data_IF_122797511264
#
_entry.id   IF_122797511264
#
_cell.length_a   1.000
_cell.length_b   1.000
_cell.length_c   1.000
_cell.angle_alpha   90.00
_cell.angle_beta   90.00
_cell.angle_gamma   90.00
#
_symmetry.space_group_name_H-M   'P 1'
#
loop_
_entity.id
_entity.type
_entity.pdbx_description
1 polymer ?
#
# COMPACT_ATOMS: atom_id res chain seq x y z
N UNK A 1 -10.77 21.44 -14.79
CA UNK A 1 -10.57 19.82 -13.74
C UNK A 1 -9.46 20.36 -12.88
N UNK A 2 -8.28 20.81 -13.55
CA UNK A 2 -6.88 21.05 -12.54
C UNK A 2 -7.47 22.32 -11.61
N UNK A 3 -7.96 22.95 -11.46
CA UNK A 3 -7.86 24.36 -11.01
C UNK A 3 -9.23 23.79 -10.00
N UNK A 4 -9.95 22.95 -9.72
CA UNK A 4 -10.76 22.33 -8.82
C UNK A 4 -10.70 21.96 -7.80
N UNK A 5 -9.06 20.83 -8.04
CA UNK A 5 -8.47 20.26 -6.45
C UNK A 5 -7.75 21.66 -5.87
N UNK A 6 -6.93 21.97 -6.42
CA UNK A 6 -6.30 23.08 -5.81
C UNK A 6 -7.35 24.18 -5.04
N UNK A 7 -8.46 24.30 -5.28
CA UNK A 7 -9.43 25.05 -4.58
C UNK A 7 -9.92 24.16 -3.54
N UNK A 8 -10.14 22.64 -3.59
CA UNK A 8 -10.50 22.19 -2.37
C UNK A 8 -9.39 22.36 -1.32
N UNK A 9 -8.28 21.83 -1.90
CA UNK A 9 -6.94 21.85 -0.74
C UNK A 9 -6.86 23.60 -0.16
N UNK A 10 -6.98 24.30 -0.88
CA UNK A 10 -7.39 25.99 -0.11
C UNK A 10 -8.51 26.26 1.06
N UNK A 11 -10.04 25.18 0.31
CA UNK A 11 -10.72 25.29 1.45
C UNK A 11 -10.56 25.10 2.87
N UNK A 12 -10.08 24.13 2.93
CA UNK A 12 -9.40 22.53 4.12
C UNK A 12 -9.32 24.11 5.27
N UNK A 13 -8.31 25.16 5.27
CA UNK A 13 -8.10 25.43 6.73
C UNK A 13 -9.16 26.55 7.60
N UNK A 14 -10.10 27.20 6.69
CA UNK A 14 -11.45 27.93 7.08
C UNK A 14 -12.48 27.23 7.69
N UNK A 15 -12.45 26.01 7.82
CA UNK A 15 -13.43 25.39 8.45
C UNK A 15 -12.97 24.79 10.19
N UNK A 16 -11.81 25.79 10.79
CA UNK A 16 -11.03 24.93 12.07
C UNK A 16 -11.53 26.01 13.22
N UNK A 17 -12.16 26.76 12.86
CA UNK A 17 -13.03 27.51 14.52
C UNK A 17 -14.18 27.13 14.30
N UNK A 18 -14.63 26.34 14.82
CA UNK A 18 -15.85 25.82 15.24
C UNK A 18 -15.94 26.03 16.59
N UNK A 19 -16.38 26.46 17.56
CA UNK A 19 -16.71 26.77 18.78
C UNK A 19 -16.86 25.47 20.12
N UNK A 20 -16.72 26.15 21.21
CA UNK A 20 -16.72 24.81 22.23
C UNK A 20 -18.51 24.62 22.45
N UNK A 21 -18.62 23.51 22.58
CA UNK A 21 -20.03 23.18 23.43
C UNK A 21 -19.71 21.80 23.90
N UNK A 22 -20.41 21.75 25.10
CA UNK A 22 -20.48 20.65 25.67
C UNK A 22 -20.91 18.94 25.62
N UNK A 23 -20.80 18.62 24.46
CA UNK A 23 -20.32 16.72 24.57
C UNK A 23 -19.62 17.05 22.94
N UNK A 24 -18.59 16.85 22.81
CA UNK A 24 -18.09 17.61 21.74
C UNK A 24 -17.49 16.38 20.80
N UNK A 25 -18.07 16.65 19.59
CA UNK A 25 -17.71 16.13 18.02
C UNK A 25 -16.50 17.05 17.82
N UNK A 26 -14.93 16.57 17.44
CA UNK A 26 -14.04 17.34 17.22
C UNK A 26 -14.13 16.95 15.98
N UNK A 27 -14.01 18.08 14.35
CA UNK A 27 -13.11 17.57 13.38
C UNK A 27 -11.60 17.97 13.65
N UNK A 28 -10.81 16.78 13.32
CA UNK A 28 -9.23 17.48 12.77
C UNK A 28 -9.12 17.30 12.10
N UNK A 29 -7.97 17.30 10.55
CA UNK A 29 -7.16 17.23 9.70
C UNK A 29 -6.21 16.87 10.31
N UNK A 30 -5.14 16.23 9.14
CA UNK A 30 -3.83 16.00 9.24
C UNK A 30 -2.97 15.58 7.76
N UNK A 31 -1.92 15.38 8.07
CA UNK A 31 -0.84 14.88 6.99
C UNK A 31 -0.19 14.19 8.14
N UNK A 32 0.10 12.70 6.93
CA UNK A 32 1.06 11.69 7.31
C UNK A 32 1.93 11.31 6.07
N UNK A 33 3.34 11.53 6.53
CA UNK A 33 4.37 10.67 5.53
C UNK A 33 4.88 9.28 5.86
N UNK A 34 5.09 8.04 5.15
CA UNK A 34 5.51 6.96 5.68
C UNK A 34 5.89 6.04 4.62
N UNK A 35 6.43 4.79 5.08
CA UNK A 35 6.73 3.44 4.30
C UNK A 35 5.97 2.55 4.63
N UNK A 36 6.19 1.46 3.45
CA UNK A 36 5.32 0.34 3.12
C UNK A 36 5.84 -0.84 3.11
N UNK A 37 6.15 -1.70 3.68
CA UNK A 37 6.82 -3.20 3.43
C UNK A 37 5.42 -3.90 2.87
N UNK A 38 5.92 -4.69 1.95
CA UNK A 38 4.91 -5.44 1.09
C UNK A 38 5.23 -6.87 1.42
N UNK A 39 4.61 -7.85 1.99
CA UNK A 39 4.83 -9.09 1.78
C UNK A 39 3.58 -10.04 0.99
N UNK A 40 4.20 -11.17 0.53
CA UNK A 40 3.05 -11.74 -0.67
C UNK A 40 2.71 -12.93 0.49
N UNK A 41 1.85 -13.59 0.26
CA UNK A 41 1.04 -15.18 0.37
C UNK A 41 0.61 -15.79 -0.56
N UNK A 42 1.60 -17.02 -0.78
CA UNK A 42 1.50 -17.97 -1.31
C UNK A 42 1.36 -17.20 -2.82
N UNK A 43 2.50 -16.64 -3.65
CA UNK A 43 2.76 -15.77 -4.54
C UNK A 43 2.55 -17.36 -5.86
N UNK A 44 2.06 -17.45 -6.48
CA UNK A 44 2.10 -18.55 -7.47
C UNK A 44 2.28 -17.74 -8.97
N UNK A 45 3.74 -17.41 -9.40
CA UNK A 45 4.51 -17.70 -10.76
C UNK A 45 4.78 -18.73 -11.71
N UNK A 46 4.15 -18.99 -12.96
CA UNK A 46 4.97 -20.02 -13.42
C UNK A 46 5.20 -19.59 -14.99
N UNK A 47 6.09 -18.97 -15.65
CA UNK A 47 6.58 -18.48 -16.46
C UNK A 47 7.81 -19.09 -17.29
N UNK A 48 7.17 -19.35 -18.60
CA UNK A 48 8.56 -20.18 -18.71
C UNK A 48 9.57 -21.63 -18.27
N UNK A 49 8.66 -22.18 -17.33
CA UNK A 49 9.28 -23.26 -16.32
C UNK A 49 9.81 -22.69 -15.16
N UNK A 50 9.92 -21.10 -14.88
CA UNK A 50 10.81 -20.53 -13.99
C UNK A 50 9.19 -20.95 -12.96
N UNK A 51 9.98 -20.54 -11.76
CA UNK A 51 8.64 -20.38 -10.21
C UNK A 51 9.33 -19.08 -9.24
N UNK A 52 8.44 -18.51 -8.70
CA UNK A 52 8.80 -17.59 -7.95
C UNK A 52 9.81 -17.84 -6.45
N UNK A 53 10.94 -17.46 -7.01
CA UNK A 53 12.40 -17.81 -5.17
C UNK A 53 11.66 -17.27 -4.39
N UNK A 54 11.06 -17.63 -3.14
CA UNK A 54 10.81 -16.39 -1.69
C UNK A 54 12.00 -16.86 -1.22
N UNK A 55 12.88 -17.35 -1.15
CA UNK A 55 14.31 -17.07 -0.38
C UNK A 55 15.22 -16.36 -0.75
N UNK A 56 15.14 -15.21 -1.73
CA UNK A 56 15.85 -14.14 -1.83
C UNK A 56 15.27 -13.19 -1.25
N UNK A 57 16.39 -12.77 -0.34
CA UNK A 57 16.23 -11.12 0.46
C UNK A 57 16.61 -9.93 -0.28
N UNK A 58 16.87 -10.49 -1.27
CA UNK A 58 16.89 -8.76 -1.90
C UNK A 58 15.89 -8.45 -2.93
N UNK A 59 14.83 -8.68 -2.99
CA UNK A 59 13.17 -8.10 -3.03
C UNK A 59 13.05 -7.09 -2.22
N UNK A 60 13.28 -5.93 -2.63
CA UNK A 60 13.14 -4.10 -2.45
C UNK A 60 11.66 -4.04 -2.62
N UNK A 61 10.60 -5.02 -1.76
CA UNK A 61 9.35 -4.55 -1.61
C UNK A 61 8.94 -3.59 -0.60
N UNK A 62 9.77 -2.25 -1.35
CA UNK A 62 9.71 -0.89 -0.13
C UNK A 62 8.30 0.12 -0.89
N UNK A 63 7.33 0.52 -0.44
CA UNK A 63 6.65 1.96 -0.78
C UNK A 63 6.81 3.24 0.11
N UNK A 64 6.48 3.82 -0.62
CA UNK A 64 6.32 5.68 0.21
C UNK A 64 5.00 5.82 -0.01
N UNK A 65 4.47 6.75 0.93
CA UNK A 65 2.83 7.14 1.42
C UNK A 65 3.00 8.72 1.49
N UNK A 66 2.11 9.89 1.13
CA UNK A 66 1.73 10.72 1.74
C UNK A 66 -0.10 10.46 1.28
N UNK A 67 -0.42 10.83 2.79
CA UNK A 67 -1.53 10.64 3.52
C UNK A 67 -2.18 11.75 4.13
N UNK A 68 -3.00 12.65 3.40
CA UNK A 68 -3.94 13.53 3.85
C UNK A 68 -5.24 13.01 4.88
N UNK A 69 -5.59 13.49 5.80
CA UNK A 69 -6.90 12.87 6.43
C UNK A 69 -7.52 13.35 7.13
N UNK A 70 -9.19 13.68 7.36
CA UNK A 70 -9.61 13.47 8.14
C UNK A 70 -10.13 13.02 9.18
N UNK A 71 -10.33 13.41 10.27
CA UNK A 71 -11.08 12.53 11.54
C UNK A 71 -11.62 13.26 12.48
N UNK A 72 -12.96 12.83 13.00
CA UNK A 72 -14.17 13.02 13.67
C UNK A 72 -13.95 12.28 14.59
N UNK A 73 -13.81 12.93 15.89
CA UNK A 73 -13.43 12.17 17.34
C UNK A 73 -15.27 12.57 18.39
N UNK A 74 -15.15 11.83 18.93
CA UNK A 74 -16.59 12.11 20.23
C UNK A 74 -15.52 11.47 21.04
N UNK A 75 -15.62 11.85 22.79
CA UNK A 75 -14.86 11.23 23.24
C UNK A 75 -13.46 10.27 23.23
N UNK A 76 -13.79 9.02 22.93
CA UNK A 76 -12.84 8.21 22.89
C UNK A 76 -12.29 7.50 21.76
N UNK A 77 -13.72 7.35 21.09
CA UNK A 77 -14.33 6.86 19.50
C UNK A 77 -14.09 8.18 18.74
N UNK A 78 -12.92 7.39 17.18
CA UNK A 78 -13.22 8.64 16.08
C UNK A 78 -13.61 7.86 14.53
N UNK A 79 -13.44 8.07 13.75
CA UNK A 79 -13.87 8.02 12.10
C UNK A 79 -13.05 8.79 11.58
N UNK A 80 -12.02 8.17 10.91
CA UNK A 80 -10.82 8.77 9.96
C UNK A 80 -11.16 8.52 8.60
N UNK A 81 -10.83 9.48 7.68
CA UNK A 81 -11.26 9.11 6.20
C UNK A 81 -9.84 9.24 5.96
N UNK A 82 -8.99 8.61 5.16
CA UNK A 82 -7.82 8.86 3.93
C UNK A 82 -7.92 8.77 3.14
N UNK A 83 -6.76 10.08 2.21
CA UNK A 83 -6.56 9.72 1.00
C UNK A 83 -5.09 9.42 0.78
N UNK A 84 -4.57 8.53 0.28
CA UNK A 84 -3.13 7.82 0.64
C UNK A 84 -2.66 8.00 -1.15
N UNK A 85 -1.65 8.90 -1.56
CA UNK A 85 -0.65 8.79 -2.66
C UNK A 85 0.43 7.80 -2.39
N UNK A 86 0.49 6.63 -3.18
CA UNK A 86 1.42 5.55 -2.78
C UNK A 86 2.51 5.30 -4.00
N UNK A 87 3.97 5.30 -3.90
CA UNK A 87 4.60 4.77 -4.72
C UNK A 87 5.00 3.85 -4.12
N UNK A 88 4.98 2.27 -5.16
CA UNK A 88 5.74 1.14 -4.52
C UNK A 88 6.67 0.78 -5.80
N UNK A 89 7.93 -0.05 -5.40
CA UNK A 89 8.54 -0.31 -5.88
C UNK A 89 9.39 -2.30 -6.00
N UNK A 90 8.72 -3.26 -6.34
CA UNK A 90 8.95 -4.32 -6.22
C UNK A 90 10.21 -5.09 -7.44
N UNK A 91 10.91 -6.36 -6.59
CA UNK A 91 11.88 -6.53 -7.18
C UNK A 91 10.99 -8.40 -7.20
N UNK A 92 11.18 -9.10 -8.30
CA UNK A 92 10.79 -10.46 -8.13
C UNK A 92 12.13 -11.45 -8.79
N UNK A 93 12.66 -12.10 -8.33
CA UNK A 93 13.55 -13.09 -8.58
C UNK A 93 13.00 -14.47 -8.73
N UNK A 94 13.33 -15.32 -9.58
CA UNK A 94 12.83 -16.45 -10.41
C UNK A 94 14.03 -17.79 -10.39
N UNK A 95 13.31 -18.70 -10.35
CA UNK A 95 14.01 -19.76 -9.85
C UNK A 95 13.54 -20.40 -11.25
N UNK A 96 14.41 -21.84 -11.66
CA UNK A 96 14.19 -23.09 -12.66
C UNK A 96 13.98 -24.29 -11.66
N UNK A 97 12.69 -24.75 -12.36
CA UNK A 97 11.88 -25.79 -11.58
C UNK A 97 13.15 -27.29 -11.95
N UNK A 98 13.46 -26.80 -12.74
CA UNK A 98 14.16 -28.13 -13.44
C UNK A 98 16.02 -28.56 -12.71
N UNK A 99 16.22 -27.15 -12.00
CA UNK A 99 17.74 -27.87 -11.45
C UNK A 99 17.09 -27.67 -9.56
N UNK A 100 17.54 -28.84 -9.71
CA UNK A 100 17.27 -29.13 -7.96
C UNK A 100 18.98 -28.69 -7.13
N UNK A 101 20.06 -27.93 -7.70
CA UNK A 101 20.69 -27.72 -7.44
C UNK A 101 21.55 -26.65 -7.24
N UNK A 102 21.68 -25.87 -6.11
CA UNK A 102 21.96 -24.49 -6.03
C UNK A 102 23.54 -24.27 -6.00
N UNK A 103 24.32 -24.97 -6.45
CA UNK A 103 25.94 -25.29 -7.25
C UNK A 103 26.82 -23.84 -7.54
N UNK A 104 25.57 -23.64 -9.03
CA UNK A 104 26.27 -22.78 -9.98
C UNK A 104 25.91 -21.29 -9.51
N UNK A 105 26.62 -20.32 -9.76
CA UNK A 105 26.19 -18.86 -9.84
C UNK A 105 25.47 -18.37 -11.27
N UNK A 106 24.44 -18.62 -11.99
CA UNK A 106 24.32 -18.60 -13.02
C UNK A 106 23.87 -16.77 -13.49
N UNK A 107 24.68 -16.30 -14.17
CA UNK A 107 25.02 -14.89 -14.02
C UNK A 107 23.79 -14.18 -14.66
N UNK A 108 22.92 -15.23 -15.43
CA UNK A 108 21.38 -14.44 -15.87
C UNK A 108 20.15 -14.95 -14.74
N UNK A 109 19.71 -15.00 -13.59
CA UNK A 109 18.77 -15.13 -12.83
C UNK A 109 17.57 -14.01 -13.59
N UNK A 110 16.38 -15.02 -13.94
CA UNK A 110 15.14 -13.94 -14.10
C UNK A 110 14.56 -12.90 -13.45
N UNK A 111 14.33 -11.80 -13.74
CA UNK A 111 14.34 -10.91 -12.70
C UNK A 111 12.97 -10.00 -13.19
N UNK A 112 11.84 -9.80 -12.71
CA UNK A 112 11.20 -9.07 -12.71
C UNK A 112 10.49 -7.70 -12.21
N UNK A 113 10.43 -7.05 -13.06
CA UNK A 113 10.87 -5.20 -11.86
C UNK A 113 9.67 -4.43 -12.00
N UNK A 114 7.97 -4.25 -11.16
CA UNK A 114 7.08 -3.56 -11.23
C UNK A 114 7.32 -2.48 -10.35
N UNK A 115 6.83 -1.16 -11.17
CA UNK A 115 7.15 0.22 -10.51
C UNK A 115 5.26 0.71 -10.19
N UNK A 116 4.99 0.85 -9.05
CA UNK A 116 3.02 0.88 -8.83
C UNK A 116 2.80 2.14 -8.39
N UNK A 117 2.02 3.04 -9.05
CA UNK A 117 1.63 4.45 -8.09
C UNK A 117 -0.12 4.04 -8.03
N UNK A 118 -0.43 4.52 -6.79
CA UNK A 118 -1.53 3.60 -6.21
C UNK A 118 -2.32 4.72 -5.31
N UNK A 119 -3.51 5.21 -5.41
CA UNK A 119 -4.59 5.76 -4.57
C UNK A 119 -4.81 5.01 -3.50
N UNK A 120 -5.13 5.27 -2.21
CA UNK A 120 -5.56 4.14 -1.03
C UNK A 120 -6.37 4.74 -0.30
N UNK A 121 -7.86 4.63 -0.57
CA UNK A 121 -8.72 5.66 0.25
C UNK A 121 -8.95 3.95 1.75
N UNK A 122 -8.63 4.18 2.82
CA UNK A 122 -9.14 3.88 4.19
C UNK A 122 -10.04 4.36 4.85
N UNK A 123 -11.04 3.53 5.71
CA UNK A 123 -12.18 4.26 6.36
C UNK A 123 -11.69 3.81 7.58
N UNK A 124 -11.34 4.38 8.42
CA UNK A 124 -10.99 3.46 10.01
C UNK A 124 -11.90 3.95 11.34
N UNK A 125 -12.02 3.09 11.91
CA UNK A 125 -12.47 3.38 13.28
C UNK A 125 -11.50 3.34 14.29
N UNK A 126 -11.57 3.84 15.01
CA UNK A 126 -10.40 4.13 15.90
C UNK A 126 -10.98 4.14 17.89
N UNK A 127 -10.42 3.86 18.33
CA UNK A 127 -10.74 3.89 19.96
C UNK A 127 -9.52 4.31 20.76
N UNK A 128 -9.05 5.96 21.44
CA UNK A 128 -8.15 6.12 22.40
C UNK A 128 -8.25 5.66 23.25
N UNK A 129 -7.32 4.17 23.72
CA UNK A 129 -7.22 3.85 25.03
C UNK A 129 -6.60 4.80 25.99
N UNK A 130 -5.26 5.19 25.30
CA UNK A 130 -4.83 6.19 26.21
C UNK A 130 -5.29 7.76 25.62
N UNK A 131 -6.09 8.57 26.71
CA UNK A 131 -6.06 9.84 26.38
C UNK A 131 -5.41 10.68 27.49
N UNK A 132 -4.57 11.34 27.09
CA UNK A 132 -4.02 12.55 27.73
C UNK A 132 -3.61 14.13 27.02
N UNK A 133 -3.73 15.36 27.54
CA UNK A 133 -3.41 16.46 26.59
C UNK A 133 -2.34 15.95 25.99
N UNK A 134 -1.31 15.95 26.79
CA UNK A 134 0.28 15.91 25.44
C UNK A 134 0.46 14.20 24.57
N UNK A 135 -0.34 12.76 25.54
CA UNK A 135 0.02 11.83 24.75
C UNK A 135 -1.26 11.26 24.70
N UNK A 136 -1.15 10.05 23.74
CA UNK A 136 -2.48 8.84 23.45
C UNK A 136 -2.05 7.76 22.72
N UNK A 137 -2.84 7.12 22.68
CA UNK A 137 -2.06 5.54 22.25
C UNK A 137 -3.74 5.32 21.70
N UNK A 138 -3.75 4.95 20.41
CA UNK A 138 -5.46 4.22 19.53
C UNK A 138 -5.06 2.90 19.39
N UNK A 139 -6.02 2.54 19.03
CA UNK A 139 -6.03 1.19 18.08
C UNK A 139 -7.29 1.59 17.19
N UNK A 140 -7.06 1.29 15.31
CA UNK A 140 -8.11 1.09 14.52
C UNK A 140 -7.96 0.21 13.56
N UNK A 141 -8.98 0.05 13.02
CA UNK A 141 -9.47 -1.17 12.38
C UNK A 141 -10.30 0.12 11.32
N UNK A 142 -10.30 -0.75 9.86
CA UNK A 142 -11.22 -0.74 8.81
C UNK A 142 -11.38 -0.91 7.65
N UNK A 143 -12.13 -1.21 6.58
CA UNK A 143 -11.68 -1.28 5.21
C UNK A 143 -10.54 -0.08 4.05
N UNK A 144 -9.96 -0.98 3.10
CA UNK A 144 -9.13 -0.07 2.40
C UNK A 144 -9.09 -0.87 1.25
N UNK A 145 -9.42 0.73 0.33
CA UNK A 145 -9.56 0.14 -1.16
C UNK A 145 -8.29 0.78 -1.80
N UNK A 146 -7.53 0.20 -2.48
CA UNK A 146 -6.25 0.43 -3.10
C UNK A 146 -6.51 0.56 -4.64
N UNK A 147 -6.25 1.56 -5.46
CA UNK A 147 -6.54 1.85 -6.91
C UNK A 147 -5.31 2.05 -7.44
N UNK A 148 -4.98 1.08 -8.28
CA UNK A 148 -3.41 1.48 -9.30
C UNK A 148 -3.52 1.51 -10.24
N UNK A 149 -2.42 2.56 -10.72
CA UNK A 149 -2.36 3.41 -11.85
C UNK A 149 -1.26 2.99 -12.36
N UNK A 150 -1.03 2.08 -12.49
CA UNK A 150 0.69 1.22 -13.05
C UNK A 150 0.36 1.72 -14.57
N UNK A 151 1.52 2.33 -15.35
CA UNK A 151 2.01 2.19 -16.76
C UNK A 151 2.13 1.40 -17.55
N UNK A 152 2.17 0.68 -18.47
CA UNK A 152 2.90 -0.73 -19.32
C UNK A 152 4.46 -0.42 -19.08
N UNK A 153 4.82 0.68 -19.24
CA UNK A 153 6.51 0.98 -18.98
C UNK A 153 7.01 0.82 -17.83
N UNK A 154 5.97 0.65 -17.26
CA UNK A 154 6.72 0.22 -15.30
C UNK A 154 6.98 -0.70 -14.96
N UNK A 155 6.89 -1.51 -16.32
CA UNK A 155 7.21 -3.66 -15.63
C UNK A 155 8.53 -3.94 -16.95
N UNK A 156 9.36 -4.05 -15.83
CA UNK A 156 10.36 -5.02 -16.25
C UNK A 156 10.84 -6.30 -16.58
N UNK A 157 10.56 -7.18 -17.18
CA UNK A 157 10.90 -8.40 -17.32
C UNK A 157 12.26 -8.54 -17.79
N UNK A 158 13.48 -9.06 -17.07
CA UNK A 158 14.60 -9.21 -17.50
C UNK A 158 14.73 -10.72 -17.26
N UNK A 159 16.05 -11.25 -19.02
CA UNK A 159 16.44 -12.87 -18.67
C UNK A 159 14.97 -14.15 -18.99
N UNK A 160 14.26 -13.34 -19.31
CA UNK A 160 13.15 -14.26 -20.01
C UNK A 160 13.01 -14.30 -21.51
N UNK A 161 13.13 -15.66 -21.58
CA UNK A 161 12.67 -16.34 -23.65
C UNK A 161 11.95 -15.07 -24.02
N UNK A 162 10.78 -14.44 -23.53
CA UNK A 162 9.96 -13.96 -24.48
C UNK A 162 10.21 -12.06 -23.65
N UNK A 163 10.75 -11.12 -24.66
CA UNK A 163 10.95 -9.66 -24.40
C UNK A 163 9.51 -8.77 -24.11
N UNK A 164 8.23 -9.58 -24.41
CA UNK A 164 7.17 -8.79 -24.41
C UNK A 164 5.91 -9.35 -23.47
N UNK A 165 6.93 -9.63 -21.99
CA UNK A 165 6.28 -10.38 -21.12
C UNK A 165 5.25 -9.05 -20.75
N UNK A 166 3.79 -9.08 -20.23
CA UNK A 166 3.14 -7.82 -19.36
C UNK A 166 2.36 -8.61 -18.08
N UNK A 167 2.47 -8.03 -17.26
CA UNK A 167 1.66 -8.66 -15.97
C UNK A 167 0.05 -7.59 -16.05
N UNK A 168 -0.79 -8.05 -15.80
CA UNK A 168 -2.15 -7.23 -16.02
C UNK A 168 -2.45 -7.66 -14.71
N UNK A 169 -2.59 -6.56 -13.91
CA UNK A 169 -2.53 -6.40 -12.42
C UNK A 169 -4.01 -5.93 -12.49
N UNK A 170 -4.57 -6.27 -11.12
CA UNK A 170 -6.20 -5.45 -10.87
C UNK A 170 -6.02 -4.24 -10.35
N UNK A 171 -6.73 -3.63 -11.15
CA UNK A 171 -7.04 -1.49 -11.06
C UNK A 171 -7.47 -1.38 -9.73
N UNK A 172 -8.25 -2.45 -8.76
CA UNK A 172 -8.93 -1.99 -7.69
C UNK A 172 -8.66 -3.81 -6.74
N UNK A 173 -7.90 -3.01 -5.45
CA UNK A 173 -7.67 -4.01 -4.51
C UNK A 173 -8.58 -4.04 -3.18
N UNK A 174 -8.76 -4.75 -2.66
CA UNK A 174 -9.25 -4.41 -1.28
C UNK A 174 -9.03 -5.30 -0.05
N UNK A 175 -8.48 -4.37 1.11
CA UNK A 175 -7.74 -4.80 2.07
C UNK A 175 -8.84 -4.57 3.68
N UNK A 176 -8.11 -5.50 4.44
CA UNK A 176 -8.59 -5.24 5.95
C UNK A 176 -7.41 -4.35 6.94
N UNK A 177 -7.39 -3.47 7.01
CA UNK A 177 -6.62 -2.10 7.66
C UNK A 177 -6.78 -2.50 9.75
N UNK A 178 -5.54 -2.77 10.39
CA UNK A 178 -5.87 -2.93 11.55
C UNK A 178 -4.32 -1.71 11.75
N UNK A 179 -4.18 -1.14 13.05
CA UNK A 179 -3.57 -0.50 13.34
C UNK A 179 -3.32 -0.30 14.54
N UNK A 180 -2.06 0.76 14.89
CA UNK A 180 -1.75 1.60 16.34
C UNK A 180 -1.36 2.33 16.11
N UNK A 181 -1.64 3.49 16.89
CA UNK A 181 -1.53 4.94 17.15
C UNK A 181 -1.13 5.60 18.01
N UNK A 182 0.13 6.12 18.18
CA UNK A 182 0.81 6.97 19.42
C UNK A 182 0.96 8.38 18.93
N UNK A 183 0.32 9.55 19.77
CA UNK A 183 0.18 10.52 19.80
C UNK A 183 1.29 11.56 20.50
N UNK A 184 1.85 12.37 20.28
CA UNK A 184 2.47 12.70 21.49
C UNK A 184 2.08 14.84 20.69
N UNK A 185 1.85 15.79 21.90
CA UNK A 185 1.10 16.65 21.31
C UNK A 185 0.27 16.71 19.61
N UNK A 186 1.01 16.77 18.70
CA UNK A 186 0.20 17.08 17.87
C UNK A 186 0.99 15.89 16.36
N UNK A 187 2.13 15.49 16.93
CA UNK A 187 3.08 14.55 16.32
C UNK A 187 2.07 13.03 16.41
N UNK A 188 2.01 12.24 15.62
CA UNK A 188 1.52 11.00 15.53
C UNK A 188 2.11 9.83 14.89
N UNK A 189 2.36 8.37 15.38
CA UNK A 189 2.76 7.62 15.07
C UNK A 189 2.30 6.71 14.37
N UNK A 190 1.88 6.01 13.53
CA UNK A 190 0.73 4.76 12.88
C UNK A 190 1.84 3.79 12.34
N UNK A 191 1.70 2.32 13.26
CA UNK A 191 1.65 1.42 13.02
C UNK A 191 0.60 0.59 12.67
N UNK A 192 0.50 0.35 11.14
CA UNK A 192 -0.75 -0.71 10.04
C UNK A 192 0.06 -1.82 9.55
N UNK A 193 -0.95 -2.59 9.74
CA UNK A 193 -1.31 -3.91 9.16
C UNK A 193 -2.28 -4.45 8.25
N UNK A 194 -2.08 -4.14 6.93
CA UNK A 194 -2.71 -4.46 6.06
C UNK A 194 -2.94 -6.09 5.80
N UNK A 195 -4.31 -6.64 5.58
CA UNK A 195 -4.99 -7.61 5.39
C UNK A 195 -5.30 -7.52 3.94
N UNK A 196 -4.76 -8.55 2.61
CA UNK A 196 -5.00 -8.93 1.37
C UNK A 196 -6.34 -9.14 1.58
N UNK A 197 -7.52 -9.23 1.02
CA UNK A 197 -8.44 -9.54 0.79
C UNK A 197 -9.18 -10.27 -0.53
N UNK A 198 -8.36 -9.26 -1.61
CA UNK A 198 -8.13 -9.54 -2.92
C UNK A 198 -6.69 -9.83 -3.66
N UNK A 199 -7.12 -10.65 -4.68
CA UNK A 199 -5.74 -10.75 -5.65
C UNK A 199 -5.36 -9.22 -6.41
N UNK A 200 -3.89 -9.04 -6.43
CA UNK A 200 -3.51 -8.36 -6.88
C UNK A 200 -3.31 -8.27 -8.26
N UNK A 201 -2.66 -9.44 -9.17
CA UNK A 201 -2.52 -10.02 -10.29
C UNK A 201 -3.46 -10.49 -11.08
N UNK A 202 -3.69 -10.55 -11.65
CA UNK A 202 -4.47 -11.81 -12.53
C UNK A 202 -3.51 -12.82 -13.39
N UNK A 203 -3.10 -12.26 -14.21
CA UNK A 203 -2.32 -13.04 -15.22
C UNK A 203 -1.20 -12.38 -15.58
N UNK A 204 -0.06 -13.11 -16.20
CA UNK A 204 0.76 -12.72 -17.47
C UNK A 204 0.53 -13.03 -18.57
N UNK A 205 0.52 -12.37 -19.61
CA UNK A 205 0.52 -12.30 -21.00
C UNK A 205 1.69 -11.65 -21.89
N UNK A 206 1.96 -12.41 -22.93
CA UNK A 206 2.89 -12.59 -24.11
C UNK A 206 2.34 -12.25 -25.34
N UNK A 207 1.83 -10.94 -25.65
CA UNK A 207 1.37 -10.33 -26.60
C UNK A 207 1.26 -11.02 -27.93
N UNK A 208 2.84 -10.85 -28.30
CA UNK A 208 3.04 -10.79 -29.76
C UNK A 208 3.16 -12.75 -29.95
N UNK A 209 3.17 -13.53 -29.19
CA UNK A 209 2.41 -15.11 -29.60
C UNK A 209 1.52 -15.68 -28.39
N UNK A 210 0.24 -14.71 -27.82
CA UNK A 210 -0.76 -15.21 -27.69
C UNK A 210 -1.19 -16.11 -26.25
N UNK A 211 0.55 -16.16 -25.57
CA UNK A 211 0.47 -17.27 -24.49
C UNK A 211 0.14 -16.08 -23.22
N UNK A 212 -0.76 -16.74 -22.30
CA UNK A 212 -1.23 -16.34 -21.07
C UNK A 212 -0.32 -17.50 -19.99
N UNK A 213 0.39 -16.79 -18.77
CA UNK A 213 0.72 -17.65 -17.89
C UNK A 213 0.02 -17.53 -16.63
N UNK A 214 -0.12 -18.29 -15.16
CA UNK A 214 -0.27 -18.15 -14.15
C UNK A 214 0.42 -17.09 -13.41
N UNK A 215 -0.66 -16.41 -13.08
CA UNK A 215 -0.19 -15.33 -11.75
C UNK A 215 -0.75 -14.89 -10.73
N UNK A 216 -1.44 -15.29 -9.42
CA UNK A 216 -1.70 -14.80 -8.47
C UNK A 216 -1.02 -14.56 -7.17
N UNK A 217 -1.41 -13.55 -6.37
CA UNK A 217 -0.76 -13.19 -5.55
C UNK A 217 -1.53 -12.08 -4.06
N UNK A 218 -1.39 -12.43 -3.75
CA UNK A 218 -2.44 -11.54 -1.91
C UNK A 218 -1.27 -10.87 -1.51
N UNK A 219 -1.27 -9.72 -1.63
CA UNK A 219 -0.50 -8.86 -0.95
C UNK A 219 -1.21 -8.06 0.73
N UNK A 220 0.07 -8.42 1.26
CA UNK A 220 -0.33 -8.09 3.03
C UNK A 220 0.85 -6.73 3.27
N UNK A 221 0.86 -5.80 3.50
CA UNK A 221 1.19 -4.43 4.22
C UNK A 221 1.52 -4.39 5.16
N UNK A 222 2.54 -4.11 6.01
CA UNK A 222 3.23 -3.07 6.72
C UNK A 222 3.63 -2.27 6.82
N UNK A 223 3.36 -1.19 7.64
CA UNK A 223 3.13 0.29 7.16
C UNK A 223 3.59 1.01 8.80
N UNK A 224 4.67 1.95 8.46
CA UNK A 224 5.01 3.05 9.62
C UNK A 224 4.74 4.28 8.95
N UNK A 225 3.99 5.23 9.37
CA UNK A 225 3.65 6.63 9.23
C UNK A 225 4.42 7.11 10.36
N UNK A 226 4.38 8.70 10.03
CA UNK A 226 4.57 10.11 11.11
C UNK A 226 4.01 10.84 10.82
N UNK A 227 3.15 11.64 11.71
CA UNK A 227 1.73 12.44 11.22
C UNK A 227 1.89 13.91 11.59
N UNK A 228 1.25 14.79 11.39
CA UNK A 228 0.37 16.23 12.36
C UNK A 228 -0.82 15.89 12.14
N UNK A 229 -1.48 16.35 13.31
CA UNK A 229 -2.85 16.64 13.35
C UNK A 229 -3.09 18.08 14.01
N UNK A 230 -4.01 18.64 13.14
CA UNK A 230 -4.21 20.01 13.46
C UNK A 230 -6.09 19.97 13.83
#
# INVERSE_FOLDING_TARGET
MRNLIIYLFLLLPLCINAQESKKRIRLNAGVKVGFQAITYNDPTFEIEGYTYNENTIQSNKIGYILTPFLRLSRDRFYIQVETALGLTRHCFDFKDTGKSNITDIEPNIPEYYLKTYCLQVPILFGYEFIKQNKYGMSVFTGPRTKFIFTAHDEQLFKHFTYDDLVEVLEKKSYYWEIGLGVKIYNVFFDFVYDLGLTDAAKYIRAPKIGKEFKSSRKNNILSFSVGMIF
#
